data_IF_096585505889
#
_entry.id   IF_096585505889
#
_cell.length_a   1.000
_cell.length_b   1.000
_cell.length_c   1.000
_cell.angle_alpha   90.00
_cell.angle_beta   90.00
_cell.angle_gamma   90.00
#
_symmetry.space_group_name_H-M   'P 1'
#
loop_
_entity.id
_entity.type
_entity.pdbx_description
1 polymer ?
#
# COMPACT_ATOMS: atom_id res chain seq x y z
N UNK A 1 -24.90 0.35 2.66
CA UNK A 1 -23.21 -0.02 3.31
C UNK A 1 -23.54 1.71 3.92
N UNK A 2 -23.06 1.83 5.13
CA UNK A 2 -22.33 3.18 5.40
C UNK A 2 -21.05 3.05 5.22
N UNK A 3 -20.40 4.58 5.49
CA UNK A 3 -19.09 4.89 5.21
C UNK A 3 -17.99 3.93 5.89
N UNK A 4 -18.50 3.86 7.39
CA UNK A 4 -17.65 3.03 8.32
C UNK A 4 -17.30 1.38 7.80
N UNK A 5 -19.17 0.70 7.60
CA UNK A 5 -19.05 -0.17 7.36
C UNK A 5 -17.83 -0.44 6.14
N UNK A 6 -18.24 0.16 4.87
CA UNK A 6 -17.28 -0.05 4.03
C UNK A 6 -15.98 0.00 4.44
N UNK A 7 -15.29 0.40 4.99
CA UNK A 7 -13.82 0.87 5.44
C UNK A 7 -13.56 -0.48 6.20
N UNK A 8 -14.75 -0.81 7.39
CA UNK A 8 -14.32 -2.16 7.64
C UNK A 8 -14.18 -3.23 6.86
N UNK A 9 -15.29 -3.48 5.93
CA UNK A 9 -15.04 -4.43 4.87
C UNK A 9 -14.02 -4.34 3.95
N UNK A 10 -13.54 -3.21 3.71
CA UNK A 10 -12.46 -3.00 2.32
C UNK A 10 -10.81 -3.58 3.48
N UNK A 11 -11.15 -3.14 4.74
CA UNK A 11 -9.96 -3.72 5.36
C UNK A 11 -10.02 -5.43 5.72
N UNK A 12 -10.99 -5.39 6.43
CA UNK A 12 -11.37 -7.18 6.04
C UNK A 12 -11.02 -8.11 4.76
N UNK A 13 -11.64 -7.84 3.46
CA UNK A 13 -11.06 -7.92 2.45
C UNK A 13 -10.01 -8.55 2.88
N UNK A 14 -9.12 -7.17 2.63
CA UNK A 14 -7.35 -7.20 2.48
C UNK A 14 -6.60 -7.80 3.27
N UNK A 15 -7.27 -7.79 4.49
CA UNK A 15 -6.33 -9.01 5.20
C UNK A 15 -6.79 -10.46 5.23
N UNK A 16 -8.53 -10.89 5.01
CA UNK A 16 -8.53 -12.18 4.40
C UNK A 16 -8.06 -12.47 3.25
N UNK A 17 -8.09 -12.12 2.72
CA UNK A 17 -7.53 -12.75 0.93
C UNK A 17 -6.04 -11.99 0.32
N UNK A 18 -4.95 -11.50 1.51
CA UNK A 18 -4.21 -11.18 1.53
C UNK A 18 -3.07 -10.97 2.25
N UNK A 19 -3.27 -11.46 3.71
CA UNK A 19 -2.32 -11.42 4.92
C UNK A 19 -2.45 -12.63 5.31
N UNK A 20 -2.40 -14.25 4.82
CA UNK A 20 -2.28 -15.34 5.41
C UNK A 20 -1.10 -15.58 6.24
N UNK A 21 0.58 -15.45 5.93
CA UNK A 21 0.86 -15.90 5.91
C UNK A 21 1.92 -14.98 7.32
N UNK A 22 1.99 -15.52 8.35
CA UNK A 22 2.71 -14.64 9.56
C UNK A 22 3.96 -13.96 9.30
N UNK A 23 4.60 -14.28 8.29
CA UNK A 23 5.83 -13.85 7.86
C UNK A 23 5.34 -12.42 7.07
N UNK A 24 4.45 -12.41 6.20
CA UNK A 24 3.72 -11.40 5.58
C UNK A 24 3.52 -10.79 6.66
N UNK A 25 2.57 -10.71 7.28
CA UNK A 25 1.86 -10.05 8.49
C UNK A 25 3.45 -8.77 9.06
N UNK A 26 4.31 -10.30 10.02
CA UNK A 26 5.89 -9.22 9.94
C UNK A 26 6.31 -8.00 9.26
N UNK A 27 6.27 -8.25 7.79
CA UNK A 27 6.88 -7.39 7.28
C UNK A 27 5.80 -6.73 6.55
N UNK A 28 4.48 -6.57 7.03
CA UNK A 28 3.35 -5.30 6.90
C UNK A 28 3.30 -4.42 8.21
N UNK A 29 4.03 -4.85 8.90
CA UNK A 29 4.22 -4.30 10.47
C UNK A 29 5.31 -3.41 10.25
N UNK A 30 6.97 -4.06 10.03
CA UNK A 30 7.86 -3.20 9.54
C UNK A 30 7.55 -2.28 8.38
N UNK A 31 6.73 -2.11 7.88
CA UNK A 31 6.98 -1.31 6.26
C UNK A 31 5.67 -0.37 6.91
N UNK A 32 4.36 -0.99 7.72
CA UNK A 32 3.69 0.40 8.78
C UNK A 32 4.24 0.95 9.44
N UNK A 33 5.30 0.64 10.02
CA UNK A 33 6.21 1.78 10.98
C UNK A 33 7.36 2.50 9.79
N UNK A 34 7.76 2.02 9.17
CA UNK A 34 8.37 2.62 7.83
C UNK A 34 7.43 3.62 7.33
N UNK A 35 6.40 3.14 6.99
CA UNK A 35 4.85 4.65 6.23
C UNK A 35 5.38 5.78 7.76
N UNK A 36 4.64 5.66 8.81
CA UNK A 36 4.60 6.14 9.94
C UNK A 36 5.90 7.41 10.09
N UNK A 37 6.94 6.85 10.35
CA UNK A 37 7.73 7.54 10.18
C UNK A 37 7.96 8.93 8.98
N UNK A 38 7.51 7.99 8.08
CA UNK A 38 7.68 8.72 6.32
C UNK A 38 6.66 9.96 6.46
N UNK A 39 5.04 9.62 7.31
CA UNK A 39 4.54 10.77 7.74
C UNK A 39 5.05 11.88 8.48
N UNK A 40 6.10 11.82 9.60
CA UNK A 40 6.23 12.92 9.92
C UNK A 40 7.30 13.45 9.40
N UNK A 41 8.00 12.89 8.68
CA UNK A 41 9.20 13.09 8.19
C UNK A 41 8.94 14.03 6.80
N UNK A 42 7.73 13.62 6.10
CA UNK A 42 7.43 14.77 4.83
C UNK A 42 7.11 16.07 5.48
N UNK A 43 6.89 16.54 6.29
CA UNK A 43 6.74 17.85 7.28
C UNK A 43 8.30 18.80 7.07
N UNK A 44 9.56 17.63 7.41
CA UNK A 44 10.92 18.18 8.28
C UNK A 44 11.93 17.99 7.12
N UNK A 45 12.22 16.70 6.19
CA UNK A 45 12.74 16.26 5.49
C UNK A 45 12.02 15.36 4.26
N UNK A 46 11.15 15.95 3.24
CA UNK A 46 10.12 15.51 2.31
C UNK A 46 10.92 14.26 1.37
N UNK A 47 12.41 14.45 0.91
CA UNK A 47 12.94 14.05 0.06
C UNK A 47 13.04 12.50 1.26
N UNK A 48 13.63 12.55 2.44
CA UNK A 48 14.17 11.37 3.26
C UNK A 48 12.07 10.56 3.48
N UNK A 49 11.22 11.30 3.30
CA UNK A 49 10.07 10.54 3.64
C UNK A 49 9.80 9.74 2.65
N UNK A 50 10.10 10.28 1.65
CA UNK A 50 9.80 9.27 -0.02
C UNK A 50 10.92 8.78 -0.30
N UNK A 51 11.52 8.43 0.62
CA UNK A 51 12.72 7.01 0.40
C UNK A 51 12.53 6.13 1.03
N UNK A 52 12.29 6.85 2.32
CA UNK A 52 11.69 5.73 3.48
C UNK A 52 10.29 5.02 3.01
N UNK A 53 9.53 5.79 2.47
CA UNK A 53 8.15 4.91 1.95
C UNK A 53 8.37 4.54 0.83
N UNK A 54 9.62 4.74 -0.65
CA UNK A 54 9.63 3.56 -1.50
C UNK A 54 10.31 2.57 -1.03
N UNK A 55 11.20 2.75 -0.47
CA UNK A 55 12.90 1.72 -0.39
C UNK A 55 12.47 1.12 0.59
N UNK A 56 11.68 1.55 1.63
CA UNK A 56 11.92 0.51 2.75
C UNK A 56 10.10 0.04 2.79
N UNK A 57 9.36 1.23 3.20
CA UNK A 57 8.23 0.56 3.10
C UNK A 57 7.48 -0.29 2.45
N UNK A 58 7.70 0.06 1.35
CA UNK A 58 6.72 -0.14 -0.27
C UNK A 58 7.24 -1.91 -0.25
N UNK A 59 8.91 -2.10 -0.26
CA UNK A 59 9.96 -2.95 -0.57
C UNK A 59 9.38 -4.13 0.36
N UNK A 60 9.56 -4.01 1.53
CA UNK A 60 9.11 -4.62 2.79
C UNK A 60 7.68 -5.21 2.51
N UNK A 61 6.54 -4.31 2.32
CA UNK A 61 5.26 -4.80 1.80
C UNK A 61 5.25 -5.57 0.55
N UNK A 62 5.79 -5.42 -0.69
CA UNK A 62 5.83 -6.13 -1.76
C UNK A 62 6.73 -7.52 -1.65
N UNK A 63 7.55 -7.67 -0.53
CA UNK A 63 8.29 -8.78 -0.41
C UNK A 63 7.37 -9.63 0.16
N UNK A 64 6.67 -9.46 1.50
CA UNK A 64 5.65 -9.93 2.02
C UNK A 64 4.34 -10.75 1.15
N UNK A 65 4.16 -9.62 -0.06
CA UNK A 65 2.85 -10.13 -1.22
C UNK A 65 3.67 -11.19 -2.04
N UNK A 66 5.02 -10.96 -2.35
CA UNK A 66 5.25 -11.65 -3.58
C UNK A 66 6.27 -13.04 -3.06
N UNK A 67 6.71 -13.23 -2.05
CA UNK A 67 7.01 -14.35 -1.25
C UNK A 67 6.64 -15.25 -0.39
N UNK A 68 5.26 -14.80 0.10
CA UNK A 68 4.72 -15.46 1.09
C UNK A 68 2.69 -15.57 1.13
N UNK A 69 2.75 -15.13 0.23
CA UNK A 69 1.11 -15.26 -0.48
C UNK A 69 0.59 -16.00 -1.43
N UNK A 70 -0.31 -16.46 -1.67
CA UNK A 70 -1.00 -16.98 -3.17
C UNK A 70 -0.41 -16.45 -4.35
N UNK A 71 -0.26 -16.71 -5.25
CA UNK A 71 -0.76 -15.77 -6.42
C UNK A 71 -1.31 -16.34 -7.44
N UNK A 72 -1.91 -17.78 -7.20
CA UNK A 72 -2.86 -18.68 -8.28
C UNK A 72 -3.85 -18.58 -7.70
N UNK A 73 -4.14 -19.62 -7.14
CA UNK A 73 -5.62 -19.84 -6.43
C UNK A 73 -5.41 -19.56 -4.81
N UNK A 74 -6.26 -19.58 -3.97
CA UNK A 74 -6.20 -19.19 -2.77
C UNK A 74 -7.02 -20.50 -2.57
N UNK A 75 -6.28 -22.11 -2.31
CA UNK A 75 -7.03 -22.97 -1.35
C UNK A 75 -7.89 -22.47 -0.28
N UNK A 76 -7.49 -21.40 0.92
CA UNK A 76 -7.90 -20.91 2.36
C UNK A 76 -9.20 -20.15 1.75
N UNK A 77 -9.71 -19.56 0.79
CA UNK A 77 -10.65 -19.04 0.53
C UNK A 77 -11.39 -19.58 -0.25
N UNK A 78 -10.78 -20.49 -1.29
CA UNK A 78 -11.70 -21.22 -2.27
C UNK A 78 -11.79 -19.81 -3.62
N UNK A 79 -10.88 -19.36 -3.93
CA UNK A 79 -10.81 -18.40 -5.22
C UNK A 79 -9.96 -18.05 -6.01
N UNK A 80 -9.98 -18.01 -6.85
CA UNK A 80 -8.87 -17.60 -8.17
C UNK A 80 -8.12 -15.86 -8.18
N UNK A 81 -7.39 -15.40 -8.42
CA UNK A 81 -6.37 -14.07 -8.34
C UNK A 81 -7.43 -13.24 -8.83
N UNK A 82 -8.43 -13.59 -9.91
CA UNK A 82 -9.25 -12.37 -10.33
C UNK A 82 -10.28 -12.38 -9.78
N UNK A 83 -10.78 -13.56 -8.79
CA UNK A 83 -11.83 -13.07 -7.89
C UNK A 83 -11.36 -11.97 -6.94
N UNK A 84 -10.09 -12.33 -6.05
CA UNK A 84 -9.49 -11.32 -4.95
C UNK A 84 -9.39 -9.35 -5.97
N UNK A 85 -8.92 -10.10 -6.93
CA UNK A 85 -8.88 -8.13 -7.98
C UNK A 85 -9.96 -7.62 -8.23
N UNK A 86 -11.42 -8.63 -8.38
CA UNK A 86 -12.89 -7.92 -8.56
C UNK A 86 -13.41 -7.44 -7.45
N UNK A 87 -13.07 -7.88 -6.27
CA UNK A 87 -13.40 -7.74 -4.51
C UNK A 87 -12.89 -6.42 -3.92
N UNK A 88 -11.36 -6.63 -4.40
CA UNK A 88 -10.43 -5.81 -3.44
C UNK A 88 -10.36 -3.99 -4.44
N UNK A 89 -11.64 -3.20 -3.68
CA UNK A 89 -11.71 -1.76 -4.32
C UNK A 89 -10.35 -1.37 -4.72
N UNK A 90 -10.42 -0.58 -5.67
CA UNK A 90 -9.07 0.40 -6.05
C UNK A 90 -7.85 -0.51 -6.65
N UNK A 91 -7.72 -1.81 -6.09
CA UNK A 91 -6.67 -2.61 -6.69
C UNK A 91 -6.65 -3.04 -8.05
N UNK A 92 -5.74 -3.32 -8.75
CA UNK A 92 -5.61 -4.00 -10.08
C UNK A 92 -4.12 -4.17 -10.02
N UNK A 93 -3.64 -5.45 -10.89
CA UNK A 93 -2.27 -5.19 -11.13
C UNK A 93 -1.63 -4.64 -12.35
N UNK A 94 -2.18 -4.15 -13.57
CA UNK A 94 -2.04 -3.72 -14.59
C UNK A 94 -1.89 -1.95 -13.68
N UNK A 95 -2.70 -1.51 -13.16
CA UNK A 95 -2.44 -0.32 -13.04
C UNK A 95 -1.32 0.06 -11.83
N UNK A 96 -1.13 -0.76 -11.37
CA UNK A 96 0.33 -1.09 -10.00
C UNK A 96 1.27 -1.13 -10.93
N UNK A 97 1.67 -1.85 -12.00
CA UNK A 97 2.66 -2.03 -12.66
C UNK A 97 3.24 -0.36 -13.65
N UNK A 98 1.87 -0.21 -14.18
CA UNK A 98 2.28 1.15 -14.50
C UNK A 98 2.47 2.48 -13.39
N UNK A 99 2.17 2.50 -12.04
CA UNK A 99 2.92 3.42 -11.32
C UNK A 99 3.97 2.87 -11.05
N UNK A 100 4.71 1.64 -10.88
CA UNK A 100 5.90 1.47 -10.76
C UNK A 100 6.78 1.97 -12.06
N UNK A 101 6.24 1.31 -13.25
CA UNK A 101 6.92 1.88 -14.50
C UNK A 101 7.49 3.23 -14.53
N UNK A 102 6.59 4.28 -13.79
CA UNK A 102 6.31 5.37 -13.86
C UNK A 102 7.45 6.01 -12.76
N UNK A 103 7.57 5.57 -11.25
CA UNK A 103 8.41 5.23 -10.29
C UNK A 103 9.82 4.79 -10.78
N UNK A 104 10.29 4.12 -11.43
CA UNK A 104 11.42 3.86 -11.98
C UNK A 104 11.97 4.39 -12.96
N UNK A 105 11.09 5.16 -13.85
CA UNK A 105 11.83 6.11 -15.28
C UNK A 105 12.31 7.48 -14.73
N UNK A 106 11.10 7.78 -13.18
CA UNK A 106 12.32 8.92 -12.97
C UNK A 106 13.43 9.38 -12.64
N UNK A 107 14.43 8.15 -12.03
CA UNK A 107 15.86 8.55 -12.24
C UNK A 107 16.17 8.79 -13.62
N UNK A 108 15.92 7.84 -14.50
CA UNK A 108 16.36 7.96 -15.93
C UNK A 108 15.96 8.98 -16.35
N UNK A 109 14.59 9.48 -16.56
CA UNK A 109 14.60 11.02 -16.54
C UNK A 109 15.71 11.95 -16.27
N UNK A 110 15.50 11.87 -14.81
CA UNK A 110 16.49 13.02 -14.10
C UNK A 110 18.14 13.16 -14.47
N UNK A 111 18.50 11.58 -14.91
CA UNK A 111 19.66 11.65 -15.12
C UNK A 111 20.54 11.99 -16.56
N UNK A 112 18.94 12.05 -17.50
CA UNK A 112 19.31 13.04 -19.16
C UNK A 112 18.79 14.58 -18.73
N UNK A 113 17.88 15.15 -18.14
CA UNK A 113 17.39 15.88 -17.55
C UNK A 113 17.61 16.21 -16.45
N UNK A 114 18.61 16.89 -15.76
CA UNK A 114 19.35 16.82 -14.30
C UNK A 114 17.94 18.60 -13.71
N UNK A 115 17.75 19.34 -14.60
CA UNK A 115 16.47 20.00 -13.79
C UNK A 115 15.27 19.52 -13.96
N UNK A 116 14.72 18.62 -14.52
CA UNK A 116 13.72 17.84 -14.37
C UNK A 116 13.01 18.92 -15.04
N UNK A 117 13.11 19.84 -16.30
CA UNK A 117 12.24 20.72 -17.43
C UNK A 117 12.40 21.90 -16.57
N UNK A 118 13.51 22.36 -15.91
CA UNK A 118 13.18 23.64 -15.22
C UNK A 118 12.82 23.88 -13.45
N UNK A 119 12.26 22.63 -13.21
CA UNK A 119 11.71 22.25 -11.65
C UNK A 119 12.69 22.44 -10.73
N UNK A 120 13.86 22.15 -10.79
CA UNK A 120 15.05 21.95 -10.20
C UNK A 120 16.02 22.65 -10.74
N UNK A 121 16.59 23.74 -9.63
CA UNK A 121 18.43 23.40 -9.75
C UNK A 121 18.94 21.80 -10.17
N UNK A 122 20.28 21.84 -11.37
CA UNK A 122 20.11 20.99 -11.59
C UNK A 122 21.48 20.37 -10.68
N UNK A 123 21.66 18.96 -10.40
CA UNK A 123 22.32 18.84 -8.76
C UNK A 123 23.74 18.67 -9.67
N UNK A 124 25.17 18.64 -8.80
CA UNK A 124 25.74 19.00 -8.90
C UNK A 124 26.80 17.60 -8.20
N UNK A 125 26.38 16.81 -7.58
CA UNK A 125 26.39 15.60 -6.89
C UNK A 125 25.56 15.03 -7.01
N UNK A 126 25.86 13.61 -6.55
CA UNK A 126 24.66 12.44 -6.42
C UNK A 126 23.67 12.66 -5.14
N UNK A 127 24.33 13.21 -4.01
CA UNK A 127 23.10 13.85 -2.78
C UNK A 127 21.91 14.73 -3.40
N UNK A 128 22.69 15.46 -4.72
CA UNK A 128 21.29 16.35 -5.03
C UNK A 128 20.58 15.77 -5.79
N UNK A 129 21.78 15.04 -6.55
CA UNK A 129 20.37 13.55 -7.26
C UNK A 129 19.63 13.00 -6.70
N UNK A 130 20.05 11.86 -5.61
CA UNK A 130 18.76 11.67 -5.13
C UNK A 130 18.21 12.69 -4.42
N UNK A 131 18.23 13.72 -3.92
CA UNK A 131 17.03 14.97 -3.41
C UNK A 131 15.90 15.15 -4.29
N UNK A 132 16.65 15.34 -5.46
CA UNK A 132 15.73 15.51 -6.61
C UNK A 132 14.70 14.79 -7.05
N UNK A 133 14.85 13.39 -7.13
CA UNK A 133 14.49 12.29 -7.51
C UNK A 133 13.45 11.91 -6.89
N UNK A 134 13.60 11.86 -5.09
CA UNK A 134 12.82 11.77 -4.00
C UNK A 134 12.02 12.73 -3.89
N UNK A 135 11.74 13.90 -4.43
CA UNK A 135 11.28 14.86 -4.69
C UNK A 135 10.46 14.45 -5.49
N UNK A 136 10.66 14.31 -6.87
CA UNK A 136 9.66 13.75 -7.81
C UNK A 136 8.83 12.55 -6.94
N UNK A 137 9.65 11.08 -6.33
CA UNK A 137 8.94 9.99 -6.27
C UNK A 137 7.63 10.35 -4.70
N UNK A 138 7.84 11.58 -3.76
CA UNK A 138 6.67 12.05 -3.41
C UNK A 138 5.72 12.60 -4.03
N UNK A 139 6.22 13.41 -4.95
CA UNK A 139 4.62 14.00 -5.88
C UNK A 139 3.74 12.81 -6.56
N UNK A 140 4.94 12.09 -7.47
CA UNK A 140 4.33 10.88 -7.81
C UNK A 140 3.29 9.83 -7.04
N UNK A 141 3.71 9.84 -5.79
CA UNK A 141 3.27 9.15 -5.09
C UNK A 141 1.87 10.13 -4.38
N UNK A 142 1.88 10.60 -4.13
CA UNK A 142 0.79 11.57 -3.47
C UNK A 142 -0.37 12.22 -4.93
N UNK A 143 0.38 12.04 -6.11
CA UNK A 143 -0.61 12.24 -7.21
C UNK A 143 -1.38 11.08 -7.77
N UNK A 144 -0.58 9.60 -7.37
CA UNK A 144 -1.38 8.10 -7.84
C UNK A 144 -2.43 7.96 -6.52
N UNK A 145 -2.67 8.62 -5.62
CA UNK A 145 -3.44 8.47 -4.64
C UNK A 145 -4.18 9.26 -4.79
N UNK A 146 -4.19 10.73 -5.35
CA UNK A 146 -5.38 11.49 -5.39
C UNK A 146 -6.12 11.15 -6.76
N UNK A 147 -5.16 11.17 -7.93
CA UNK A 147 -5.91 10.13 -8.93
C UNK A 147 -6.56 8.93 -8.77
N UNK A 148 -6.39 8.35 -8.09
CA UNK A 148 -6.83 7.16 -7.63
C UNK A 148 -8.36 7.21 -7.15
N UNK A 149 -8.21 7.99 -6.11
CA UNK A 149 -9.55 8.21 -5.23
C UNK A 149 -10.47 9.16 -6.26
N UNK A 150 -9.78 10.32 -7.20
CA UNK A 150 -11.34 11.00 -8.17
C UNK A 150 -11.24 9.93 -8.83
N UNK A 151 -10.67 9.11 -9.46
CA UNK A 151 -11.04 7.74 -10.19
C UNK A 151 -11.92 7.20 -10.19
N UNK A 152 -11.93 6.79 -8.67
CA UNK A 152 -13.11 5.77 -8.13
C UNK A 152 -14.64 6.41 -7.72
N UNK A 153 -14.06 7.85 -7.60
CA UNK A 153 -15.36 8.77 -7.73
C UNK A 153 -16.52 8.60 -8.42
N UNK A 154 -15.57 8.17 -10.20
CA UNK A 154 -16.26 8.01 -11.43
C UNK A 154 -17.02 6.76 -11.35
N UNK A 155 -15.70 5.44 -10.97
CA UNK A 155 -16.44 4.09 -11.16
C UNK A 155 -17.59 3.31 -10.28
N UNK A 156 -17.17 4.53 -8.78
CA UNK A 156 -17.92 3.83 -8.06
C UNK A 156 -18.57 4.64 -6.73
N UNK A 157 -18.69 5.87 -7.47
CA UNK A 157 -18.95 6.53 -6.70
C UNK A 157 -18.27 7.45 -5.23
N UNK A 158 -18.58 8.95 -4.99
CA UNK A 158 -18.18 9.14 -4.19
C UNK A 158 -18.05 9.20 -2.58
N UNK A 159 -18.12 7.96 -2.28
CA UNK A 159 -18.22 7.85 -0.70
C UNK A 159 -16.90 6.59 -1.06
N UNK A 160 -17.12 5.26 -1.86
CA UNK A 160 -15.94 4.33 -2.25
C UNK A 160 -14.32 4.84 -2.36
N UNK A 161 -14.74 5.94 -3.40
CA UNK A 161 -13.32 6.15 -3.38
C UNK A 161 -12.82 7.17 -1.95
N UNK A 162 -13.41 7.99 -1.34
CA UNK A 162 -13.19 8.64 0.22
C UNK A 162 -13.07 7.48 1.04
N UNK A 163 -13.39 6.52 0.79
CA UNK A 163 -13.07 5.22 1.95
C UNK A 163 -12.51 4.82 1.39
N UNK A 164 -11.93 4.36 0.21
CA UNK A 164 -10.41 3.78 -0.24
C UNK A 164 -9.44 4.75 0.19
N UNK A 165 -9.79 6.01 0.12
CA UNK A 165 -8.62 7.41 0.26
C UNK A 165 -8.31 7.35 1.94
N UNK A 166 -9.40 6.97 3.19
CA UNK A 166 -9.18 6.67 4.30
C UNK A 166 -8.44 5.73 4.23
N UNK A 167 -9.03 4.58 3.77
CA UNK A 167 -8.51 3.23 3.87
C UNK A 167 -6.60 3.04 4.03
N UNK A 168 -6.45 3.97 2.46
CA UNK A 168 -4.77 3.65 2.27
C UNK A 168 -4.56 4.94 3.77
N UNK A 169 -4.60 5.76 3.91
CA UNK A 169 -4.20 6.87 4.95
C UNK A 169 -3.98 6.76 5.77
N UNK A 170 -4.50 5.40 6.62
CA UNK A 170 -4.97 4.77 7.84
C UNK A 170 -4.38 3.72 7.97
N UNK A 171 -4.09 2.77 6.81
CA UNK A 171 -3.42 1.81 7.10
C UNK A 171 -2.30 1.29 7.68
N UNK A 172 -1.36 2.13 7.75
CA UNK A 172 -0.56 2.03 8.65
C UNK A 172 -0.42 2.25 9.96
N UNK A 173 -1.77 2.33 10.53
CA UNK A 173 -2.46 2.57 12.04
C UNK A 173 -2.67 1.23 12.28
N UNK A 174 -3.69 0.85 11.22
CA UNK A 174 -4.52 -0.38 11.03
C UNK A 174 -3.40 -1.72 11.18
N UNK A 175 -2.58 -1.48 10.42
CA UNK A 175 -1.73 -2.94 10.11
C UNK A 175 -0.70 -3.11 11.35
N UNK A 176 -0.35 -1.77 12.03
CA UNK A 176 0.19 -2.05 13.38
C UNK A 176 -0.89 -2.69 14.27
N UNK A 177 -1.29 -2.43 14.72
CA UNK A 177 -3.08 -2.56 15.42
C UNK A 177 -3.51 -4.45 15.21
N UNK A 178 -3.07 -5.05 13.81
CA UNK A 178 -3.56 -6.08 13.70
C UNK A 178 -2.52 -6.62 13.61
N UNK A 179 -0.76 -6.39 13.29
CA UNK A 179 0.39 -7.30 12.78
C UNK A 179 0.84 -7.16 13.90
N UNK A 180 0.75 -6.33 15.21
CA UNK A 180 1.91 -6.28 16.41
C UNK A 180 2.40 -7.95 16.69
N UNK A 181 1.36 -8.98 16.96
CA UNK A 181 1.04 -10.23 17.49
C UNK A 181 2.06 -10.93 16.34
N UNK A 182 2.34 -10.53 15.10
CA UNK A 182 3.22 -11.72 14.01
C UNK A 182 4.51 -12.16 14.63
N UNK A 183 5.10 -11.38 15.26
CA UNK A 183 6.65 -11.88 15.86
C UNK A 183 6.03 -12.87 16.47
N UNK A 184 5.59 -12.70 17.85
CA UNK A 184 5.25 -13.82 19.02
C UNK A 184 5.01 -15.58 18.20
N UNK A 185 3.84 -15.28 17.17
CA UNK A 185 3.44 -16.46 16.59
C UNK A 185 4.45 -16.84 15.57
N UNK A 186 5.06 -16.52 14.86
CA UNK A 186 6.64 -16.99 14.30
C UNK A 186 7.13 -17.38 15.00
N UNK A 187 7.81 -16.79 16.48
CA UNK A 187 8.28 -17.59 17.31
C UNK A 187 7.98 -18.99 17.99
N UNK A 188 6.47 -19.17 18.11
CA UNK A 188 5.64 -20.48 18.22
C UNK A 188 6.02 -21.40 16.91
N UNK A 189 6.45 -21.03 15.85
CA UNK A 189 5.94 -21.68 14.75
C UNK A 189 4.99 -21.73 14.09
N UNK A 190 3.61 -20.89 14.31
CA UNK A 190 2.42 -20.34 13.94
C UNK A 190 2.50 -20.11 12.84
N UNK A 191 2.56 -20.76 11.44
CA UNK A 191 3.82 -19.71 10.01
C UNK A 191 1.87 -19.19 9.48
N UNK A 192 0.92 -19.66 10.00
CA UNK A 192 -0.19 -19.11 9.04
C UNK A 192 -1.54 -18.57 10.21
N UNK A 193 -1.97 -17.57 9.77
CA UNK A 193 -3.27 -17.08 10.33
C UNK A 193 -4.81 -18.06 10.13
N UNK A 194 -5.27 -18.42 11.20
CA UNK A 194 -6.78 -19.16 10.51
C UNK A 194 -7.79 -18.23 10.47
N UNK A 195 -7.14 -17.29 10.55
CA UNK A 195 -8.55 -15.68 10.25
C UNK A 195 -9.89 -16.10 10.93
N UNK A 196 -9.69 -16.53 12.03
CA UNK A 196 -10.85 -16.69 13.23
C UNK A 196 -10.73 -15.82 14.30
N UNK A 197 -10.10 -14.84 14.16
CA UNK A 197 -9.93 -13.59 15.32
C UNK A 197 -10.21 -12.53 14.93
N UNK A 198 -10.45 -11.92 13.65
CA UNK A 198 -10.35 -10.58 13.31
C UNK A 198 -12.05 -10.20 12.29
N UNK A 199 -12.06 -9.60 13.14
CA UNK A 199 -13.87 -8.76 12.66
C UNK A 199 -14.59 -10.49 12.57
N UNK A 200 -15.93 -10.15 13.42
CA UNK A 200 -17.18 -10.69 13.66
C UNK A 200 -17.38 -11.02 12.07
N UNK A 201 -18.01 -12.26 11.59
CA UNK A 201 -18.45 -12.24 10.33
C UNK A 201 -19.21 -11.17 10.03
N UNK A 202 -18.85 -10.32 9.80
CA UNK A 202 -19.63 -8.80 9.27
C UNK A 202 -20.76 -9.47 8.53
N UNK A 203 -21.91 -9.90 8.70
CA UNK A 203 -23.01 -9.73 7.47
C UNK A 203 -23.63 -8.43 6.69
N UNK A 204 -22.38 -8.28 6.09
CA UNK A 204 -22.38 -7.82 5.05
C UNK A 204 -23.64 -7.84 3.74
N UNK A 205 -24.43 -9.11 4.20
CA UNK A 205 -26.13 -8.77 3.53
C UNK A 205 -26.61 -7.55 2.86
N UNK A 206 -26.50 -7.06 2.08
CA UNK A 206 -26.99 -5.78 1.34
C UNK A 206 -28.86 -6.22 1.71
N UNK A 207 -28.88 -5.08 2.87
CA UNK A 207 -30.20 -4.84 3.27
C UNK A 207 -30.59 -3.83 2.04
N UNK A 208 -31.17 -3.88 1.20
CA UNK A 208 -31.63 -3.73 0.10
C UNK A 208 -32.26 -1.89 -0.20
#
# INVERSE_FOLDING_TARGET
MTFFEEIQKQRWDDHRYYHHNRINQFLHLLSASCFIVSYILVFYYPAAAALVGWLLAMVLRQTGHFFFEPKTYDEVNKTTHQYKESVKVGYNLQRKVVLLSIWALVPIVLFFEPSFFGIFSAATDFAGFINNMAIIWLVVGLGAIVFRTVHLFKLMGVQSGLVWFSKIATDPFHDIKIYHKSPYYILKGEMYDNMDDWYEEASFENKA
#
